data_IF_548627087611
#
_entry.id   IF_548627087611
#
_cell.length_a   1.000
_cell.length_b   1.000
_cell.length_c   1.000
_cell.angle_alpha   90.00
_cell.angle_beta   90.00
_cell.angle_gamma   90.00
#
_symmetry.space_group_name_H-M   'P 1'
#
loop_
_entity.id
_entity.type
_entity.pdbx_description
1 polymer ?
#
# COMPACT_ATOMS: atom_id res chain seq x y z
N UNK A 1 -81.35 -6.17 -4.15
CA UNK A 1 -79.55 -6.69 -4.62
C UNK A 1 -78.97 -5.46 -5.29
N UNK A 2 -77.89 -5.10 -4.27
CA UNK A 2 -76.84 -4.06 -4.79
C UNK A 2 -76.12 -3.35 -3.50
N UNK A 3 -74.90 -4.27 -3.23
CA UNK A 3 -74.57 -3.75 -2.33
C UNK A 3 -72.37 -4.27 -1.86
N UNK A 4 -72.21 -4.65 -3.13
CA UNK A 4 -71.04 -5.41 -3.01
C UNK A 4 -69.97 -4.93 -4.56
N UNK A 5 -70.46 -3.80 -5.00
CA UNK A 5 -69.57 -2.82 -5.86
C UNK A 5 -68.05 -1.62 -4.91
N UNK A 6 -68.70 -1.62 -3.60
CA UNK A 6 -67.72 -0.56 -3.75
C UNK A 6 -66.40 -1.19 -2.61
N UNK A 7 -66.51 -2.33 -2.46
CA UNK A 7 -65.40 -2.52 -1.19
C UNK A 7 -64.44 -3.01 -2.41
N UNK A 8 -64.42 -3.88 -3.69
CA UNK A 8 -63.68 -3.78 -4.38
C UNK A 8 -62.62 -2.96 -4.84
N UNK A 9 -63.37 -1.48 -4.91
CA UNK A 9 -61.99 -0.49 -5.56
C UNK A 9 -61.61 0.33 -4.41
N UNK A 10 -61.64 0.16 -3.01
CA UNK A 10 -60.97 0.26 -1.67
C UNK A 10 -60.15 -0.55 -1.68
N UNK A 11 -59.60 -2.11 -2.18
CA UNK A 11 -58.72 -3.16 -2.32
C UNK A 11 -57.71 -2.55 -3.32
N UNK A 12 -57.67 -2.28 -4.60
CA UNK A 12 -57.57 -1.97 -5.47
C UNK A 12 -56.52 -0.65 -5.39
N UNK A 13 -57.02 0.49 -4.86
CA UNK A 13 -56.47 1.57 -4.65
C UNK A 13 -55.31 1.33 -3.55
N UNK A 14 -55.57 0.25 -2.06
CA UNK A 14 -54.55 0.29 -1.34
C UNK A 14 -53.45 -0.58 -1.81
N UNK A 15 -53.46 -0.87 -3.06
CA UNK A 15 -52.49 -1.69 -3.64
C UNK A 15 -51.61 -1.18 -4.58
N UNK A 16 -51.72 0.34 -4.43
CA UNK A 16 -50.90 1.54 -4.77
C UNK A 16 -49.86 1.93 -4.44
N UNK A 17 -50.00 1.90 -2.73
CA UNK A 17 -49.46 2.55 -1.83
C UNK A 17 -48.28 1.65 -1.42
N UNK A 18 -47.69 0.67 -2.17
CA UNK A 18 -46.72 -0.20 -1.85
C UNK A 18 -45.20 0.55 -2.10
N UNK A 19 -44.92 1.53 -1.80
CA UNK A 19 -43.70 1.56 -1.17
C UNK A 19 -42.95 2.09 -2.07
N UNK A 20 -42.82 3.15 -2.77
CA UNK A 20 -41.44 4.17 -3.33
C UNK A 20 -40.50 3.88 -2.46
N UNK A 21 -39.58 2.85 -2.19
CA UNK A 21 -38.14 2.07 -2.44
C UNK A 21 -37.64 3.15 -3.05
N UNK A 22 -37.10 4.81 -2.74
CA UNK A 22 -36.09 5.48 -3.27
C UNK A 22 -34.66 4.08 -3.39
N UNK A 23 -35.19 3.49 -4.81
CA UNK A 23 -33.45 2.86 -4.86
C UNK A 23 -32.73 3.86 -4.97
N UNK A 24 -31.96 4.04 -3.84
CA UNK A 24 -30.94 4.88 -4.52
C UNK A 24 -29.94 4.23 -4.86
N UNK A 25 -30.04 4.86 -6.65
CA UNK A 25 -29.26 4.21 -7.61
C UNK A 25 -27.74 4.51 -6.89
N UNK A 26 -26.54 3.28 -5.84
CA UNK A 26 -25.55 3.23 -5.73
C UNK A 26 -25.37 3.55 -7.46
N UNK A 27 -24.63 4.80 -7.54
CA UNK A 27 -23.34 4.64 -8.50
C UNK A 27 -22.40 4.29 -8.06
N UNK A 28 -21.79 3.04 -8.58
CA UNK A 28 -20.91 2.51 -9.12
C UNK A 28 -19.99 3.39 -9.61
N UNK A 29 -19.10 4.23 -8.59
CA UNK A 29 -18.24 4.73 -9.26
C UNK A 29 -16.84 4.37 -10.35
N UNK A 30 -16.80 2.76 -10.04
CA UNK A 30 -16.10 2.31 -10.58
C UNK A 30 -16.18 0.78 -10.41
N UNK A 31 -16.05 -0.01 -11.77
CA UNK A 31 -15.81 -1.59 -12.01
C UNK A 31 -14.94 -1.24 -12.49
N UNK A 32 -13.65 -1.44 -11.11
CA UNK A 32 -12.00 -1.34 -11.37
C UNK A 32 -11.50 -2.71 -12.10
N UNK A 33 -11.90 -2.89 -13.31
CA UNK A 33 -11.49 -3.83 -14.26
C UNK A 33 -12.06 -5.10 -13.51
N UNK A 34 -13.55 -4.74 -13.08
CA UNK A 34 -13.77 -6.10 -12.74
C UNK A 34 -13.56 -6.81 -10.92
N UNK A 35 -12.51 -6.07 -10.39
CA UNK A 35 -11.70 -6.61 -9.55
C UNK A 35 -12.20 -6.55 -8.19
N UNK A 36 -12.48 -4.97 -7.87
CA UNK A 36 -13.02 -4.44 -6.58
C UNK A 36 -14.29 -3.16 -6.55
N UNK A 37 -14.96 -3.11 -5.38
CA UNK A 37 -15.96 -2.25 -5.27
C UNK A 37 -15.47 -1.47 -3.82
N UNK A 38 -15.87 -0.09 -3.92
CA UNK A 38 -15.11 0.78 -2.84
C UNK A 38 -16.49 2.08 -2.68
N UNK A 39 -17.08 2.21 -1.78
CA UNK A 39 -17.89 2.86 -1.24
C UNK A 39 -17.60 3.82 0.32
N UNK A 40 -17.22 5.31 0.18
CA UNK A 40 -17.29 5.66 1.51
C UNK A 40 -18.66 6.43 1.50
N UNK A 41 -18.57 6.35 2.94
CA UNK A 41 -19.40 6.87 3.78
C UNK A 41 -18.69 8.09 4.95
N UNK A 42 -19.98 8.31 5.47
CA UNK A 42 -19.17 9.58 6.51
C UNK A 42 -18.31 9.28 7.55
N UNK A 43 -18.28 7.44 8.11
CA UNK A 43 -17.43 6.99 9.03
C UNK A 43 -17.21 5.58 8.53
N UNK A 44 -17.18 5.09 7.78
CA UNK A 44 -17.08 4.08 7.37
C UNK A 44 -16.89 3.84 5.96
N UNK A 45 -16.08 2.76 5.38
CA UNK A 45 -15.66 2.82 3.93
C UNK A 45 -16.21 0.95 4.23
N UNK A 46 -17.00 1.26 2.59
CA UNK A 46 -17.19 -0.28 1.98
C UNK A 46 -16.40 -0.89 1.17
N UNK A 47 -15.86 -1.98 0.80
CA UNK A 47 -15.01 -2.45 0.36
C UNK A 47 -15.29 -4.13 -0.20
N UNK A 48 -15.55 -4.17 -1.64
CA UNK A 48 -15.57 -5.65 -1.49
C UNK A 48 -14.50 -6.31 -3.36
N UNK A 49 -13.69 -7.33 -3.02
CA UNK A 49 -13.10 -7.88 -3.79
C UNK A 49 -13.67 -8.67 -4.12
N UNK A 50 -13.78 -8.99 -5.78
CA UNK A 50 -14.31 -10.30 -6.51
C UNK A 50 -13.18 -10.80 -6.63
N UNK A 51 -11.87 -11.04 -6.67
CA UNK A 51 -11.01 -11.70 -6.83
C UNK A 51 -10.56 -12.52 -5.55
N UNK A 52 -10.53 -12.24 -4.56
CA UNK A 52 -10.73 -12.78 -3.03
C UNK A 52 -11.84 -13.61 -2.46
N UNK A 53 -13.39 -12.45 -3.20
CA UNK A 53 -14.46 -13.25 -3.41
C UNK A 53 -14.62 -12.83 -1.10
N UNK A 54 -14.26 -11.77 -1.03
CA UNK A 54 -14.51 -11.04 -0.07
C UNK A 54 -15.43 -9.43 0.04
N UNK A 55 -15.73 -9.22 1.20
CA UNK A 55 -17.10 -8.31 1.31
C UNK A 55 -16.37 -7.37 2.95
N UNK A 56 -15.80 -6.24 3.03
CA UNK A 56 -15.64 -5.88 4.35
C UNK A 56 -15.88 -4.13 4.93
N UNK A 57 -16.02 -4.07 5.81
CA UNK A 57 -16.41 -2.61 6.38
C UNK A 57 -15.16 -2.21 6.79
N UNK A 58 -14.29 -1.11 6.64
CA UNK A 58 -13.85 -0.51 7.08
C UNK A 58 -14.29 0.81 8.15
N UNK A 59 -13.91 0.15 9.67
CA UNK A 59 -14.27 1.74 10.62
C UNK A 59 -13.28 1.78 11.84
N UNK A 60 -13.85 2.43 12.58
CA UNK A 60 -12.46 2.54 13.67
C UNK A 60 -12.06 0.94 14.40
N UNK A 61 -13.27 0.41 14.46
CA UNK A 61 -12.98 -1.26 14.79
C UNK A 61 -12.15 -1.84 14.39
N UNK A 62 -12.28 -2.04 13.43
CA UNK A 62 -11.73 -2.94 12.01
C UNK A 62 -10.18 -2.34 12.09
N UNK A 63 -10.10 -0.51 11.73
CA UNK A 63 -8.54 0.18 11.55
C UNK A 63 -7.82 -0.17 12.80
N UNK A 64 -8.58 -0.29 13.83
CA UNK A 64 -7.85 -0.52 15.63
C UNK A 64 -6.88 -1.67 15.15
N UNK A 65 -7.35 -2.87 14.80
CA UNK A 65 -6.88 -4.05 13.85
C UNK A 65 -5.21 -3.58 13.41
N UNK A 66 -5.16 -2.72 13.03
CA UNK A 66 -3.49 -2.29 12.68
C UNK A 66 -2.64 -1.87 13.71
N UNK A 67 -3.24 -1.70 15.12
CA UNK A 67 -2.27 -1.66 15.63
C UNK A 67 -1.52 -3.06 16.49
N UNK A 68 -2.27 -4.12 16.06
CA UNK A 68 -2.09 -5.24 16.78
C UNK A 68 -1.03 -6.17 15.95
N UNK A 69 -0.42 -5.03 14.66
CA UNK A 69 0.46 -5.58 13.57
C UNK A 69 1.76 -5.47 14.09
N UNK A 70 2.26 -4.83 15.31
CA UNK A 70 3.80 -4.85 15.60
C UNK A 70 4.21 -4.07 14.36
N UNK A 71 3.87 -3.02 13.63
CA UNK A 71 4.47 -2.09 12.65
C UNK A 71 5.24 -1.10 13.26
N UNK A 72 6.37 -0.85 12.79
CA UNK A 72 7.34 0.30 13.14
C UNK A 72 7.02 1.91 13.30
N UNK A 73 5.74 2.04 13.22
CA UNK A 73 5.10 3.61 13.14
C UNK A 73 4.09 3.28 14.28
N UNK A 74 3.83 4.60 14.88
CA UNK A 74 2.55 4.50 15.58
C UNK A 74 1.12 4.74 15.47
N UNK A 75 1.44 5.95 13.52
CA UNK A 75 0.21 6.48 13.47
C UNK A 75 0.01 7.76 14.19
N UNK A 76 0.83 8.21 14.86
CA UNK A 76 -0.02 9.00 15.89
C UNK A 76 0.52 10.67 14.91
N UNK A 77 1.20 10.75 13.84
CA UNK A 77 1.51 12.00 13.00
C UNK A 77 -0.08 11.83 12.03
N UNK A 78 -0.19 12.72 10.84
CA UNK A 78 -0.89 12.91 9.51
C UNK A 78 -0.76 11.52 9.21
N UNK A 79 -1.63 10.72 8.81
CA UNK A 79 -1.94 9.30 8.12
C UNK A 79 -2.89 9.54 6.77
N UNK A 80 -2.40 9.38 5.95
CA UNK A 80 -3.12 9.40 4.61
C UNK A 80 -3.23 8.01 3.99
N UNK A 81 -4.78 7.29 4.11
CA UNK A 81 -5.39 5.87 3.99
C UNK A 81 -5.96 6.00 2.13
N UNK A 82 -5.53 4.93 1.16
CA UNK A 82 -5.51 4.93 0.15
C UNK A 82 -6.38 3.30 -0.11
N UNK A 83 -6.99 2.61 -0.38
CA UNK A 83 -7.43 1.49 -1.56
C UNK A 83 -6.98 1.32 -2.48
N UNK A 84 -6.35 0.35 -3.02
CA UNK A 84 -5.37 -0.26 -3.88
C UNK A 84 -6.08 -1.23 -4.58
N UNK A 85 -6.54 -1.34 -5.64
CA UNK A 85 -7.33 -2.53 -6.42
C UNK A 85 -6.60 -2.97 -7.11
N UNK A 86 -6.29 -4.67 -6.88
CA UNK A 86 -5.74 -4.81 -8.69
C UNK A 86 -6.01 -6.27 -8.89
N UNK A 87 -6.07 -7.15 -9.63
CA UNK A 87 -6.27 -8.61 -9.97
C UNK A 87 -5.93 -9.27 -8.71
N UNK A 88 -4.84 -9.15 -7.72
CA UNK A 88 -4.80 -9.54 -6.68
C UNK A 88 -5.57 -9.55 -5.49
N UNK A 89 -6.50 -8.49 -5.49
CA UNK A 89 -7.34 -7.94 -4.79
C UNK A 89 -7.01 -6.68 -4.38
N UNK A 90 -8.00 -6.45 -2.79
CA UNK A 90 -7.59 -5.25 -2.45
C UNK A 90 -6.56 -5.05 -1.14
N UNK A 91 -5.76 -4.16 -1.44
CA UNK A 91 -5.38 -3.47 -0.26
C UNK A 91 -5.39 -2.35 0.27
N UNK A 92 -5.21 -2.11 1.69
CA UNK A 92 -5.28 -1.02 2.18
C UNK A 92 -3.73 -0.23 2.24
N UNK A 93 -3.56 0.74 1.50
CA UNK A 93 -2.11 1.56 1.56
C UNK A 93 -2.29 2.75 2.40
N UNK A 94 -1.14 3.13 3.35
CA UNK A 94 -0.99 3.62 4.12
C UNK A 94 0.18 4.42 4.02
N UNK A 95 0.11 5.79 3.73
CA UNK A 95 1.38 6.17 4.62
C UNK A 95 1.27 7.78 5.64
N UNK A 96 2.41 6.82 6.34
CA UNK A 96 2.77 7.62 7.75
C UNK A 96 3.67 8.72 8.06
N UNK A 97 3.56 9.69 8.32
CA UNK A 97 4.81 10.01 8.84
C UNK A 97 5.46 9.84 10.81
N UNK A 98 6.32 9.97 10.65
CA UNK A 98 6.79 9.50 12.06
C UNK A 98 8.35 9.89 12.20
N UNK A 99 8.16 11.22 12.89
CA UNK A 99 9.39 11.92 12.93
C UNK A 99 10.08 12.65 11.67
N UNK A 100 11.34 12.44 11.57
CA UNK A 100 11.96 12.44 10.19
C UNK A 100 11.53 11.58 9.19
N UNK A 101 11.27 10.29 9.04
CA UNK A 101 10.69 9.54 8.22
C UNK A 101 9.23 9.28 8.09
N UNK A 102 9.37 8.95 6.98
CA UNK A 102 8.07 8.53 6.21
C UNK A 102 7.64 7.10 5.53
N UNK A 103 6.67 6.29 6.43
CA UNK A 103 6.79 4.88 6.16
C UNK A 103 5.32 4.60 4.80
N UNK A 104 5.95 3.89 4.05
CA UNK A 104 4.73 3.10 3.18
C UNK A 104 4.05 1.96 3.61
N UNK A 105 3.18 1.91 4.40
CA UNK A 105 2.55 0.64 4.52
C UNK A 105 1.37 0.01 3.86
N UNK A 106 1.65 -1.32 3.36
CA UNK A 106 0.81 -1.99 2.36
C UNK A 106 0.13 -3.52 3.30
N UNK A 107 -1.20 -3.05 3.00
CA UNK A 107 -1.76 -4.49 4.00
C UNK A 107 -2.46 -4.88 3.22
N UNK A 108 -2.64 -6.30 3.01
CA UNK A 108 -3.56 -6.95 2.71
C UNK A 108 -4.60 -7.05 3.21
N UNK A 109 -5.88 -6.73 2.53
CA UNK A 109 -7.23 -6.81 3.02
C UNK A 109 -7.79 -8.11 2.92
N UNK A 110 -8.26 -8.68 4.15
CA UNK A 110 -8.81 -10.11 3.95
C UNK A 110 -9.81 -9.98 5.15
N UNK A 111 -10.85 -11.01 5.27
CA UNK A 111 -13.09 -10.81 5.60
C UNK A 111 -12.56 -10.33 7.23
N UNK A 112 -11.56 -10.57 7.73
CA UNK A 112 -11.94 -10.31 9.60
C UNK A 112 -10.41 -9.79 9.81
N UNK A 113 -9.47 -9.09 9.07
CA UNK A 113 -8.19 -8.54 9.40
C UNK A 113 -7.64 -8.14 8.29
N UNK A 114 -6.08 -7.54 8.36
CA UNK A 114 -5.31 -7.66 7.75
C UNK A 114 -3.75 -8.37 7.72
N UNK A 115 -3.21 -8.25 6.90
CA UNK A 115 -2.05 -8.49 6.24
C UNK A 115 -0.73 -8.05 6.04
N UNK A 116 0.26 -7.68 6.53
CA UNK A 116 1.05 -7.03 6.21
C UNK A 116 1.72 -7.66 5.15
N UNK A 117 2.09 -6.74 3.86
CA UNK A 117 2.32 -7.30 2.69
C UNK A 117 3.83 -6.54 2.45
N UNK A 118 4.04 -4.81 3.11
CA UNK A 118 4.85 -4.59 3.00
C UNK A 118 5.50 -3.39 3.40
N UNK A 119 6.59 -3.07 4.28
CA UNK A 119 6.71 -2.01 5.08
C UNK A 119 7.80 -0.82 4.52
N UNK A 120 8.18 -0.26 4.08
CA UNK A 120 8.78 0.74 3.23
C UNK A 120 9.17 1.96 3.63
N UNK A 121 10.14 2.91 3.60
CA UNK A 121 10.04 4.33 3.69
C UNK A 121 9.69 4.59 1.94
N UNK A 122 9.35 5.91 2.29
CA UNK A 122 8.79 6.50 0.91
C UNK A 122 9.30 8.18 1.05
N UNK A 123 9.63 8.90 0.03
CA UNK A 123 9.51 10.15 0.11
C UNK A 123 8.12 10.47 -0.57
N UNK A 124 7.46 10.19 -1.01
CA UNK A 124 6.23 10.28 -1.59
C UNK A 124 5.00 11.25 -0.66
N UNK A 125 4.30 11.90 -0.80
CA UNK A 125 3.50 12.51 0.11
C UNK A 125 1.84 12.08 0.15
N UNK A 126 2.23 11.11 -0.62
CA UNK A 126 0.87 10.82 -1.47
C UNK A 126 0.72 9.11 -1.70
N UNK A 127 0.51 8.62 -3.08
CA UNK A 127 0.35 7.21 -3.37
C UNK A 127 2.06 7.06 -3.47
N UNK A 128 1.97 5.78 -2.70
CA UNK A 128 3.40 5.12 -2.89
C UNK A 128 3.07 3.56 -2.76
N UNK A 129 4.82 2.94 -3.25
CA UNK A 129 4.93 1.56 -3.48
C UNK A 129 6.29 1.37 -1.98
N UNK A 130 6.96 2.23 -1.67
CA UNK A 130 7.95 2.27 -0.30
C UNK A 130 9.25 1.71 -1.29
N UNK A 131 10.29 2.13 -0.14
CA UNK A 131 11.64 0.72 -0.72
C UNK A 131 11.87 0.41 1.24
N UNK A 132 12.79 -0.69 0.66
CA UNK A 132 13.26 -0.93 2.18
C UNK A 132 14.18 -0.34 2.44
N UNK A 133 13.95 0.06 3.79
CA UNK A 133 14.80 0.99 5.13
C UNK A 133 16.43 0.17 4.92
N UNK A 134 17.09 1.12 4.95
CA UNK A 134 18.24 0.01 4.77
C UNK A 134 18.77 -0.14 3.55
N UNK A 135 18.37 -0.68 2.85
CA UNK A 135 18.65 -1.43 1.77
C UNK A 135 19.39 -0.73 0.35
N UNK A 136 20.69 -1.20 -0.05
CA UNK A 136 20.48 -0.64 -1.76
C UNK A 136 21.01 -1.31 -2.62
N UNK A 137 20.78 -1.47 -3.86
CA UNK A 137 20.79 -2.41 -4.48
C UNK A 137 22.14 -1.94 -5.60
N UNK A 138 23.26 -2.50 -5.51
CA UNK A 138 24.47 -2.23 -6.85
C UNK A 138 24.34 -2.97 -8.20
N UNK A 139 24.70 -2.80 -8.95
CA UNK A 139 24.80 -3.41 -10.31
C UNK A 139 26.14 -3.23 -10.57
N UNK A 140 26.74 -3.94 -11.03
CA UNK A 140 28.02 -3.85 -11.27
C UNK A 140 28.67 -3.52 -12.83
N UNK A 141 29.54 -3.21 -13.57
CA UNK A 141 29.87 -3.01 -14.90
C UNK A 141 30.01 -4.48 -15.53
N UNK A 142 29.96 -4.72 -16.33
CA UNK A 142 30.11 -6.26 -17.26
C UNK A 142 31.87 -5.90 -18.09
N UNK A 143 32.15 -5.02 -18.18
CA UNK A 143 33.56 -4.60 -19.29
C UNK A 143 34.79 -3.90 -18.25
N UNK A 144 35.88 -4.57 -18.34
CA UNK A 144 36.77 -4.05 -17.43
C UNK A 144 37.20 -3.81 -15.93
N UNK A 145 35.46 -4.07 -15.49
CA UNK A 145 35.87 -4.14 -13.75
C UNK A 145 36.14 -5.65 -13.07
N UNK A 146 36.81 -5.41 -12.09
CA UNK A 146 37.62 -6.47 -11.49
C UNK A 146 36.39 -6.40 -10.21
N UNK A 147 35.57 -7.49 -10.21
CA UNK A 147 34.64 -7.52 -9.54
C UNK A 147 34.87 -8.20 -8.16
N UNK A 148 35.79 -9.16 -8.07
CA UNK A 148 36.39 -9.84 -6.59
C UNK A 148 36.95 -8.96 -6.55
N UNK A 149 38.02 -8.15 -6.50
CA UNK A 149 38.35 -7.07 -6.12
C UNK A 149 37.64 -6.05 -5.55
N UNK A 150 36.70 -5.67 -6.44
CA UNK A 150 35.50 -4.53 -6.02
C UNK A 150 34.93 -5.62 -4.32
N UNK A 151 34.58 -6.55 -4.46
CA UNK A 151 34.26 -7.48 -3.53
C UNK A 151 34.95 -7.24 -1.92
N UNK A 152 36.46 -7.68 -2.15
CA UNK A 152 37.71 -7.89 -1.19
C UNK A 152 37.60 -5.96 -0.81
N UNK A 153 37.81 -4.81 -1.64
CA UNK A 153 37.48 -3.15 -1.30
C UNK A 153 36.22 -3.16 -0.46
N UNK A 154 35.33 -3.83 -0.34
CA UNK A 154 33.96 -3.57 0.32
C UNK A 154 33.90 -4.59 1.52
N UNK A 155 34.89 -5.67 1.57
CA UNK A 155 35.43 -5.90 2.83
C UNK A 155 35.78 -5.35 3.64
N UNK A 156 37.15 -5.17 3.00
CA UNK A 156 37.93 -4.05 3.80
C UNK A 156 37.18 -2.59 4.37
N UNK A 157 36.79 -2.04 3.66
CA UNK A 157 35.48 -0.79 3.98
C UNK A 157 36.93 0.14 3.24
N UNK A 158 37.23 0.21 1.68
CA UNK A 158 38.15 1.09 1.48
C UNK A 158 37.57 2.34 1.20
N UNK A 159 36.09 2.17 0.81
CA UNK A 159 35.76 3.13 0.38
C UNK A 159 35.08 4.69 1.14
N UNK A 160 35.37 4.45 2.41
CA UNK A 160 34.91 5.54 3.49
C UNK A 160 33.54 5.42 3.51
N UNK A 161 32.46 4.37 3.32
CA UNK A 161 31.50 4.17 3.25
C UNK A 161 31.35 3.62 4.06
N UNK A 162 30.56 3.72 5.43
CA UNK A 162 29.77 3.02 6.23
C UNK A 162 28.31 2.25 6.00
N UNK A 163 28.50 0.88 6.36
CA UNK A 163 27.34 0.06 6.23
C UNK A 163 27.36 -1.33 7.15
N UNK A 164 25.94 -1.25 7.39
CA UNK A 164 26.27 -3.05 8.02
C UNK A 164 27.07 -4.25 7.74
N UNK A 165 26.40 -4.50 6.37
CA UNK A 165 26.74 -5.43 5.83
C UNK A 165 26.72 -5.68 3.97
N UNK A 166 27.36 -6.23 3.45
CA UNK A 166 26.92 -6.57 1.93
C UNK A 166 26.20 -7.96 1.78
N UNK A 167 25.87 -8.44 0.77
CA UNK A 167 25.47 -9.74 0.02
C UNK A 167 25.61 -9.57 -1.22
N UNK A 168 26.23 -10.84 -2.11
CA UNK A 168 26.29 -10.74 -3.37
C UNK A 168 25.07 -11.69 -3.71
N UNK A 169 24.43 -11.26 -4.35
CA UNK A 169 23.08 -11.51 -4.96
C UNK A 169 23.08 -12.50 -5.97
N UNK A 170 24.01 -11.87 -7.35
CA UNK A 170 24.57 -12.35 -8.35
C UNK A 170 25.53 -12.04 -8.77
N UNK A 171 26.85 -12.31 -9.63
CA UNK A 171 28.08 -11.87 -10.06
C UNK A 171 27.73 -10.52 -10.84
N UNK A 172 26.30 -9.87 -10.92
CA UNK A 172 26.06 -8.64 -11.39
C UNK A 172 25.96 -7.51 -10.54
N UNK A 173 25.58 -8.25 -9.29
CA UNK A 173 24.23 -7.53 -8.20
C UNK A 173 25.01 -7.81 -6.78
N UNK A 174 25.36 -6.90 -6.06
CA UNK A 174 25.57 -6.63 -5.08
C UNK A 174 24.65 -6.23 -4.44
N UNK A 175 24.35 -6.59 -2.88
CA UNK A 175 22.94 -5.80 -1.74
C UNK A 175 23.61 -5.08 -1.00
N UNK A 176 23.79 -3.85 -0.65
CA UNK A 176 24.52 -2.90 0.58
C UNK A 176 23.19 -2.94 2.01
N UNK A 177 23.64 -3.61 2.81
CA UNK A 177 22.78 -3.49 4.40
C UNK A 177 23.27 -2.51 5.00
N UNK A 178 22.52 -1.08 5.53
CA UNK A 178 23.37 0.34 6.26
C UNK A 178 23.21 0.06 7.56
N UNK A 179 23.80 0.59 8.52
CA UNK A 179 23.12 1.43 9.92
C UNK A 179 21.71 1.30 9.85
N UNK A 180 20.74 1.55 11.08
CA UNK A 180 19.85 2.15 11.36
C UNK A 180 19.60 3.44 11.56
N UNK A 181 20.87 3.79 12.16
CA UNK A 181 20.91 5.81 11.84
C UNK A 181 21.07 6.35 10.65
N UNK A 182 21.52 4.98 9.69
CA UNK A 182 21.45 6.13 7.90
C UNK A 182 19.65 5.60 7.08
N UNK A 183 19.00 5.40 8.11
CA UNK A 183 17.75 5.05 7.27
C UNK A 183 16.47 6.23 6.95
N UNK A 184 16.70 6.26 5.90
CA UNK A 184 16.10 7.52 5.11
C UNK A 184 17.19 8.02 4.12
N UNK A 185 18.44 7.63 4.45
CA UNK A 185 20.03 8.49 3.77
C UNK A 185 20.23 7.49 2.26
N UNK A 186 19.31 6.26 2.16
CA UNK A 186 19.52 5.30 0.62
C UNK A 186 20.14 6.28 -0.37
N UNK A 187 18.97 7.35 -0.85
CA UNK A 187 19.48 8.22 -1.86
C UNK A 187 21.23 8.63 -2.11
N UNK A 188 21.80 9.69 -0.67
CA UNK A 188 22.21 10.24 -0.26
C UNK A 188 23.79 9.07 -0.41
N UNK A 189 23.34 8.05 0.45
CA UNK A 189 24.72 6.91 0.16
C UNK A 189 24.58 6.21 -1.20
N UNK A 190 23.73 5.64 -2.37
CA UNK A 190 23.19 5.62 -3.45
C UNK A 190 24.34 6.01 -4.34
N UNK A 191 24.17 7.82 -4.08
CA UNK A 191 24.99 8.57 -5.06
C UNK A 191 26.86 8.65 -4.85
N UNK A 192 27.02 8.21 -3.11
CA UNK A 192 28.09 7.99 -3.26
C UNK A 192 28.56 6.41 -3.89
N UNK A 193 27.69 5.64 -3.69
CA UNK A 193 28.22 4.25 -4.66
C UNK A 193 28.28 4.05 -5.76
N UNK A 194 27.52 5.21 -6.30
CA UNK A 194 27.52 5.68 -8.06
C UNK A 194 28.65 6.37 -8.70
N UNK A 195 29.50 6.75 -7.28
CA UNK A 195 30.36 7.37 -7.89
C UNK A 195 32.01 6.36 -8.18
N UNK A 196 31.80 5.26 -7.53
CA UNK A 196 32.72 4.47 -7.65
C UNK A 196 32.47 3.30 -9.06
N UNK A 197 34.04 3.78 -9.23
CA UNK A 197 34.10 3.31 -11.15
C UNK A 197 33.65 2.03 -11.25
N UNK A 198 33.74 0.81 -10.28
CA UNK A 198 33.08 -0.49 -9.75
C UNK A 198 31.71 -0.71 -10.63
N UNK A 199 30.63 0.63 -9.86
CA UNK A 199 29.17 0.68 -9.94
C UNK A 199 28.72 1.81 -11.51
N UNK A 200 28.01 0.79 -11.75
CA UNK A 200 27.22 0.79 -12.94
C UNK A 200 26.04 1.82 -12.52
N UNK A 201 25.54 1.22 -11.46
CA UNK A 201 24.25 1.72 -10.85
C UNK A 201 24.07 1.46 -9.66
N UNK A 202 23.84 2.28 -8.58
CA UNK A 202 23.17 1.90 -7.12
C UNK A 202 21.69 2.64 -6.53
N UNK A 203 21.31 1.92 -6.29
CA UNK A 203 19.86 2.56 -6.39
C UNK A 203 18.80 1.94 -4.80
N UNK A 204 17.65 2.39 -4.37
CA UNK A 204 17.29 2.31 -2.85
C UNK A 204 16.66 0.95 -3.57
N UNK A 205 16.12 -0.21 -2.84
CA UNK A 205 15.59 -1.71 -2.94
C UNK A 205 13.92 -1.37 -2.97
N UNK A 206 13.83 -1.39 -4.27
CA UNK A 206 12.19 -0.86 -4.18
C UNK A 206 10.69 -2.19 -3.64
N UNK A 207 10.43 -2.42 -3.66
CA UNK A 207 8.83 -3.28 -3.08
C UNK A 207 8.47 -3.53 -4.45
N UNK A 208 8.22 -4.85 -4.85
CA UNK A 208 7.23 -4.87 -5.91
C UNK A 208 5.39 -5.07 -5.83
N UNK A 209 5.06 -4.56 -6.21
CA UNK A 209 3.61 -4.63 -5.98
C UNK A 209 2.81 -4.35 -7.40
N UNK A 210 2.10 -5.32 -7.15
CA UNK A 210 0.77 -5.67 -8.58
C UNK A 210 0.26 -4.28 -9.19
N UNK A 211 0.58 -3.92 -10.48
CA UNK A 211 -0.46 -2.99 -11.24
C UNK A 211 -1.86 -2.90 -11.10
N UNK A 212 -2.49 -1.78 -10.56
CA UNK A 212 -3.32 -1.61 -10.06
C UNK A 212 -4.33 -0.21 -9.89
N UNK A 213 -5.33 -0.11 -9.20
CA UNK A 213 -6.25 1.29 -9.79
C UNK A 213 -5.58 1.47 -7.80
N UNK A 214 -6.03 3.39 -7.66
CA UNK A 214 -6.00 3.72 -6.14
C UNK A 214 -7.11 4.60 -6.73
N UNK A 215 -7.67 4.12 -4.77
CA UNK A 215 -8.82 5.41 -4.36
C UNK A 215 -8.74 5.66 -2.74
N UNK A 216 -8.23 7.29 -2.79
CA UNK A 216 -8.55 7.83 -2.17
C UNK A 216 -9.04 7.17 -0.84
N UNK A 217 -8.92 7.60 0.36
CA UNK A 217 -9.88 7.42 1.35
C UNK A 217 -10.01 8.20 2.13
N UNK A 218 -10.73 9.34 1.93
CA UNK A 218 -10.49 10.45 2.61
C UNK A 218 -11.37 10.43 4.12
N UNK A 219 -12.01 9.84 4.57
CA UNK A 219 -12.68 9.41 5.85
C UNK A 219 -11.64 8.56 6.76
N UNK A 220 -10.60 8.28 6.29
CA UNK A 220 -9.96 7.12 7.04
C UNK A 220 -8.48 8.09 7.68
N UNK A 221 -8.42 9.74 7.39
CA UNK A 221 -7.24 9.92 7.42
C UNK A 221 -7.82 11.50 7.79
N UNK A 222 -8.52 11.69 9.01
CA UNK A 222 -9.20 13.13 9.52
C UNK A 222 -8.88 12.61 10.72
N UNK A 223 -7.55 12.86 11.41
CA UNK A 223 -7.54 12.75 13.41
C UNK A 223 -6.31 14.10 13.23
#
# INVERSE_FOLDING_TARGET
>A
MRKMKTKLLLTILALFCIDFTFAQTIEVKSLNQGSCWIQESSDHVKMASFSQGISVELNDITLGKIHELGLPTSFQENLKAMAFCSGHGLSLVMNAKEGALRYCVWLKVEKDNFIVQSVGLTDSQTKCDGYKAGVILLSLGSEGVDKDKFIEELEQRSHNIEFKSYEVITDGMVQINLNESDFGREEELAQKFNALAPVKYAERSYFYHPIGEWSDLDVLGRE
#
